data_IF_967072294739
#
_entry.id   IF_967072294739
#
_cell.length_a   1.000
_cell.length_b   1.000
_cell.length_c   1.000
_cell.angle_alpha   90.00
_cell.angle_beta   90.00
_cell.angle_gamma   90.00
#
_symmetry.space_group_name_H-M   'P 1'
#
loop_
_entity.id
_entity.type
_entity.pdbx_description
1 polymer ?
#
# COMPACT_ATOMS: atom_id res chain seq x y z
N UNK A 1 -16.18 25.40 -54.92
CA UNK A 1 -15.98 24.69 -53.50
C UNK A 1 -15.51 23.59 -53.49
N UNK A 2 -15.44 22.77 -55.08
CA UNK A 2 -15.05 21.45 -55.27
C UNK A 2 -13.86 20.97 -55.33
N UNK A 3 -13.11 22.35 -56.16
CA UNK A 3 -11.93 22.24 -56.02
C UNK A 3 -10.84 22.57 -55.13
N UNK A 4 -11.32 23.32 -54.27
CA UNK A 4 -10.96 23.67 -52.82
C UNK A 4 -10.86 22.30 -51.96
N UNK A 5 -11.62 21.50 -52.03
CA UNK A 5 -11.59 20.44 -51.22
C UNK A 5 -10.95 19.17 -51.72
N UNK A 6 -10.39 19.23 -53.10
CA UNK A 6 -10.06 18.29 -53.61
C UNK A 6 -8.86 18.70 -53.45
N UNK A 7 -8.02 19.64 -53.08
CA UNK A 7 -6.90 20.79 -53.09
C UNK A 7 -6.48 20.50 -51.24
N UNK A 8 -7.56 20.59 -50.88
CA UNK A 8 -7.63 20.21 -49.60
C UNK A 8 -7.25 18.43 -49.04
N UNK A 9 -7.80 17.71 -49.83
CA UNK A 9 -7.74 16.42 -49.43
C UNK A 9 -6.23 15.99 -50.24
N UNK A 10 -5.53 16.12 -50.92
CA UNK A 10 -4.24 16.28 -51.71
C UNK A 10 -3.21 16.56 -50.79
N UNK A 11 -3.67 18.00 -49.18
CA UNK A 11 -2.45 18.22 -49.28
C UNK A 11 -2.22 17.58 -47.52
N UNK A 12 -3.70 17.35 -46.85
CA UNK A 12 -4.56 17.19 -45.61
C UNK A 12 -4.15 15.56 -45.86
N UNK A 13 -4.52 14.96 -46.97
CA UNK A 13 -5.12 13.42 -46.67
C UNK A 13 -6.67 12.96 -46.36
N UNK A 14 -6.98 12.28 -46.75
CA UNK A 14 -8.39 11.85 -46.27
C UNK A 14 -8.02 11.95 -44.22
N UNK A 15 -9.76 12.71 -43.99
CA UNK A 15 -9.80 12.42 -42.34
C UNK A 15 -9.45 11.47 -41.53
N UNK A 16 -9.65 10.44 -42.43
CA UNK A 16 -9.25 8.64 -42.53
C UNK A 16 -7.76 8.53 -42.18
N UNK A 17 -7.43 9.06 -42.91
CA UNK A 17 -5.56 8.66 -43.03
C UNK A 17 -5.14 9.32 -42.27
N UNK A 18 -5.31 10.75 -41.63
CA UNK A 18 -5.04 11.53 -40.64
C UNK A 18 -4.83 10.25 -39.29
N UNK A 19 -6.23 10.11 -38.76
CA UNK A 19 -6.53 9.59 -37.50
C UNK A 19 -5.44 8.15 -37.82
N UNK A 20 -6.05 7.85 -38.88
CA UNK A 20 -5.12 6.67 -39.31
C UNK A 20 -3.38 6.42 -38.74
N UNK A 21 -2.97 7.86 -39.34
CA UNK A 21 -0.97 8.12 -39.51
C UNK A 21 -1.30 8.14 -37.83
N UNK A 22 -1.91 9.11 -37.19
CA UNK A 22 -1.75 9.83 -35.41
C UNK A 22 -2.35 8.40 -34.86
N UNK A 23 -2.93 7.46 -34.93
CA UNK A 23 -3.29 6.34 -34.06
C UNK A 23 -1.53 5.32 -34.29
N UNK A 24 -1.17 4.98 -35.23
CA UNK A 24 -0.23 4.19 -35.75
C UNK A 24 1.33 4.75 -34.94
N UNK A 25 1.20 5.89 -34.99
CA UNK A 25 2.13 6.98 -34.44
C UNK A 25 2.22 6.60 -33.47
N UNK A 26 1.28 6.85 -32.40
CA UNK A 26 0.77 6.84 -30.99
C UNK A 26 1.57 5.53 -30.48
N UNK A 27 0.50 3.96 -31.67
CA UNK A 27 0.93 2.99 -31.19
C UNK A 27 2.59 2.53 -31.27
N UNK A 28 3.33 2.95 -32.35
CA UNK A 28 4.79 2.82 -32.20
C UNK A 28 5.43 3.30 -31.17
N UNK A 29 5.55 4.52 -30.33
CA UNK A 29 5.27 5.00 -29.24
C UNK A 29 5.04 4.47 -28.45
N UNK A 30 4.29 4.04 -28.15
CA UNK A 30 3.70 3.15 -27.00
C UNK A 30 4.72 1.43 -26.85
N UNK A 31 4.72 1.46 -28.17
CA UNK A 31 5.49 -0.54 -28.44
C UNK A 31 7.02 0.17 -27.80
N UNK A 32 7.55 1.49 -28.48
CA UNK A 32 9.13 1.97 -28.37
C UNK A 32 9.03 2.47 -26.45
N UNK A 33 8.08 2.65 -26.07
CA UNK A 33 8.10 2.62 -24.41
C UNK A 33 8.12 1.77 -23.78
N UNK A 34 7.16 1.11 -24.36
CA UNK A 34 7.41 -0.85 -23.50
C UNK A 34 8.72 -1.59 -24.16
N UNK A 35 9.59 -1.52 -24.74
CA UNK A 35 10.67 -1.96 -25.41
C UNK A 35 11.91 -1.10 -24.54
N UNK A 36 11.56 -0.39 -23.87
CA UNK A 36 12.36 0.74 -23.69
C UNK A 36 12.65 0.28 -21.93
N UNK A 37 11.38 0.26 -21.08
CA UNK A 37 10.88 -0.82 -20.42
C UNK A 37 11.46 -1.92 -19.74
N UNK A 38 10.95 -2.66 -21.09
CA UNK A 38 11.66 -4.50 -21.05
C UNK A 38 13.18 -4.36 -20.91
N UNK A 39 13.87 -3.10 -21.80
CA UNK A 39 15.25 -3.28 -21.77
C UNK A 39 15.97 -1.99 -20.66
N UNK A 40 15.15 -1.74 -19.85
CA UNK A 40 15.64 -1.17 -18.27
C UNK A 40 15.74 -2.09 -17.31
N UNK A 41 14.60 -3.16 -17.38
CA UNK A 41 13.80 -4.13 -16.93
C UNK A 41 15.14 -5.44 -16.67
N UNK A 42 15.21 -5.54 -18.20
CA UNK A 42 16.15 -6.61 -18.16
C UNK A 42 17.90 -6.22 -18.27
N UNK A 43 18.42 -5.37 -17.99
CA UNK A 43 19.56 -4.24 -17.99
C UNK A 43 19.47 -4.01 -16.24
N UNK A 44 18.11 -3.96 -15.16
CA UNK A 44 18.33 -3.72 -14.12
C UNK A 44 19.15 -5.04 -13.22
N UNK A 45 19.82 -5.17 -12.42
CA UNK A 45 20.63 -6.69 -11.96
C UNK A 45 18.84 -6.90 -11.20
N UNK A 46 18.70 -7.87 -11.61
CA UNK A 46 17.71 -8.98 -11.10
C UNK A 46 18.38 -9.39 -9.24
N UNK A 47 17.40 -8.35 -8.31
CA UNK A 47 18.59 -8.66 -7.24
C UNK A 47 18.78 -9.99 -6.87
N UNK A 48 20.09 -10.24 -6.69
CA UNK A 48 20.67 -11.57 -6.95
C UNK A 48 19.92 -12.41 -5.67
N UNK A 49 19.65 -13.71 -6.60
CA UNK A 49 18.44 -14.43 -6.05
C UNK A 49 19.63 -14.88 -4.50
N UNK A 50 18.99 -14.45 -3.46
CA UNK A 50 19.88 -14.31 -2.08
C UNK A 50 18.61 -15.99 -1.91
N UNK A 51 18.99 -17.30 -1.49
CA UNK A 51 18.95 -18.12 -0.96
C UNK A 51 18.18 -17.99 0.64
N UNK A 52 19.10 -17.08 1.14
CA UNK A 52 18.85 -16.74 2.67
C UNK A 52 17.71 -15.81 2.84
N UNK A 53 17.94 -14.56 1.94
CA UNK A 53 16.47 -13.80 1.90
C UNK A 53 15.01 -14.86 1.23
N UNK A 54 15.58 -15.29 0.54
CA UNK A 54 14.07 -16.73 0.36
C UNK A 54 13.74 -17.42 1.39
N UNK A 55 14.82 -17.78 2.14
CA UNK A 55 14.41 -18.56 3.81
C UNK A 55 14.06 -17.68 4.34
N UNK A 56 14.36 -16.31 5.06
CA UNK A 56 13.84 -15.50 5.93
C UNK A 56 12.51 -14.89 5.06
N UNK A 57 12.16 -14.89 3.91
CA UNK A 57 10.47 -14.23 3.81
C UNK A 57 9.80 -15.27 4.05
N UNK A 58 9.87 -16.84 3.58
CA UNK A 58 9.23 -17.74 4.01
C UNK A 58 8.46 -17.91 5.09
N UNK A 59 10.20 -18.29 6.06
CA UNK A 59 10.06 -18.07 7.74
C UNK A 59 9.19 -16.69 8.24
N UNK A 60 9.23 -15.44 7.69
CA UNK A 60 8.29 -14.69 8.39
C UNK A 60 7.19 -14.61 7.83
N UNK A 61 6.99 -15.36 6.38
CA UNK A 61 5.22 -15.56 6.07
C UNK A 61 4.45 -16.23 6.98
N UNK A 62 5.31 -17.40 7.29
CA UNK A 62 4.65 -18.79 7.83
C UNK A 62 4.55 -17.95 9.28
N UNK A 63 5.66 -17.11 10.11
CA UNK A 63 5.14 -16.95 11.52
C UNK A 63 3.87 -15.81 11.35
N UNK A 64 4.17 -14.92 10.61
CA UNK A 64 2.74 -13.62 10.12
C UNK A 64 1.55 -14.85 10.19
N UNK A 65 1.56 -15.44 9.40
CA UNK A 65 0.26 -16.60 8.89
C UNK A 65 -0.25 -17.73 10.21
N UNK A 66 0.98 -17.87 10.99
CA UNK A 66 0.56 -18.78 12.22
C UNK A 66 0.25 -18.14 13.49
N UNK A 67 0.66 -16.97 13.59
CA UNK A 67 0.20 -15.99 15.02
C UNK A 67 -1.62 -15.44 14.09
N UNK A 68 -1.52 -15.17 13.00
CA UNK A 68 -2.72 -14.88 12.80
C UNK A 68 -4.33 -15.75 12.41
N UNK A 69 -3.50 -16.74 12.38
CA UNK A 69 -4.28 -17.54 12.73
C UNK A 69 -4.43 -18.66 14.08
N UNK A 70 -3.39 -18.39 14.93
CA UNK A 70 -3.30 -19.51 16.01
C UNK A 70 -3.38 -18.82 17.15
N UNK A 71 -2.94 -17.37 17.17
CA UNK A 71 -2.96 -16.17 18.28
C UNK A 71 -3.34 -15.00 18.11
N UNK A 72 -4.43 -14.98 17.47
CA UNK A 72 -4.55 -13.63 16.81
C UNK A 72 -4.85 -12.16 17.76
N UNK A 73 -5.06 -12.77 19.48
CA UNK A 73 -4.56 -11.77 20.05
C UNK A 73 -2.70 -11.14 20.17
N UNK A 74 -2.61 -11.51 19.55
CA UNK A 74 -0.54 -11.23 19.75
C UNK A 74 -0.74 -10.90 18.13
N UNK A 75 -1.52 -10.45 17.40
CA UNK A 75 -1.31 -10.23 15.65
C UNK A 75 -1.26 -8.70 15.63
N UNK A 76 -1.87 -8.01 16.63
CA UNK A 76 -1.63 -6.35 17.07
C UNK A 76 -0.39 -5.97 17.31
N UNK A 77 0.56 -6.69 18.17
CA UNK A 77 1.51 -6.69 18.65
C UNK A 77 2.58 -7.25 17.90
N UNK A 78 2.20 -8.04 17.27
CA UNK A 78 3.67 -9.07 16.35
C UNK A 78 3.90 -7.50 15.01
N UNK A 79 2.82 -7.21 14.74
CA UNK A 79 2.49 -6.20 13.65
C UNK A 79 3.60 -4.69 14.06
N UNK A 80 2.96 -4.95 15.23
CA UNK A 80 3.84 -3.17 15.97
C UNK A 80 5.04 -3.48 16.12
N UNK A 81 5.81 -4.85 16.35
CA UNK A 81 7.03 -5.22 16.41
C UNK A 81 7.82 -5.30 15.06
N UNK A 82 7.31 -5.56 14.56
CA UNK A 82 7.66 -6.21 12.72
C UNK A 82 8.44 -4.64 12.16
N UNK A 83 6.62 -3.35 12.12
CA UNK A 83 7.46 -2.54 12.09
C UNK A 83 8.64 -1.90 12.45
N UNK A 84 8.29 -2.18 13.87
CA UNK A 84 9.60 -1.21 14.69
C UNK A 84 11.44 -1.86 14.72
N UNK A 85 10.98 -2.74 13.90
CA UNK A 85 11.92 -3.66 12.89
C UNK A 85 12.77 -3.33 11.67
N UNK A 86 11.53 -3.38 10.70
CA UNK A 86 11.30 -2.60 9.24
C UNK A 86 11.52 -1.73 9.05
N UNK A 87 10.73 -0.57 10.06
CA UNK A 87 11.05 0.67 9.92
C UNK A 87 12.14 1.21 9.68
N UNK A 88 13.49 0.87 10.49
CA UNK A 88 14.41 1.76 10.81
C UNK A 88 15.36 0.96 9.88
N UNK A 89 15.24 -0.54 9.03
CA UNK A 89 16.23 -0.97 8.17
C UNK A 89 15.70 -0.84 6.86
N UNK A 90 14.17 0.08 6.72
CA UNK A 90 13.74 0.63 5.54
C UNK A 90 14.17 2.08 5.64
N UNK A 91 14.06 3.06 6.51
CA UNK A 91 14.70 4.32 6.57
C UNK A 91 16.40 4.06 6.09
N UNK A 92 17.30 3.38 7.07
CA UNK A 92 18.61 3.43 6.53
C UNK A 92 18.43 2.99 4.73
N UNK A 93 18.11 2.29 4.39
CA UNK A 93 18.33 1.98 3.02
C UNK A 93 17.73 2.93 1.83
N UNK A 94 16.95 3.46 2.43
CA UNK A 94 16.23 4.47 1.38
C UNK A 94 17.07 6.23 2.03
N UNK A 95 17.55 6.24 2.71
CA UNK A 95 17.99 7.34 3.65
C UNK A 95 19.51 7.16 2.16
N UNK A 96 20.50 5.85 2.32
CA UNK A 96 21.42 5.66 1.10
C UNK A 96 21.04 6.21 -0.10
N UNK A 97 19.64 5.78 -0.48
CA UNK A 97 19.34 6.04 -2.09
C UNK A 97 18.72 7.26 -2.17
N UNK A 98 18.35 8.15 -1.31
CA UNK A 98 17.80 9.62 -1.15
C UNK A 98 16.41 9.55 -1.51
N UNK A 99 15.77 8.11 -0.59
CA UNK A 99 14.05 8.10 -1.29
C UNK A 99 13.39 8.41 -0.39
N UNK A 100 13.95 9.18 0.90
CA UNK A 100 13.02 9.29 2.47
C UNK A 100 11.67 10.11 2.17
N UNK A 101 11.53 10.77 0.95
CA UNK A 101 10.76 11.46 0.55
C UNK A 101 9.29 9.89 0.80
N UNK A 102 9.42 8.89 0.48
CA UNK A 102 8.79 7.65 0.80
C UNK A 102 8.27 7.78 1.49
N UNK A 103 8.57 7.83 2.55
CA UNK A 103 7.80 8.21 4.41
C UNK A 103 7.22 8.84 4.37
N UNK A 104 6.56 9.94 3.82
CA UNK A 104 5.19 10.63 3.53
C UNK A 104 4.65 10.67 2.98
N UNK A 105 4.61 8.71 2.28
CA UNK A 105 3.04 8.30 1.65
C UNK A 105 2.44 7.99 2.72
N UNK A 106 1.30 7.85 2.30
CA UNK A 106 -0.17 8.06 3.51
C UNK A 106 0.47 6.62 3.98
N UNK A 107 0.62 4.94 3.31
CA UNK A 107 0.87 3.85 3.72
C UNK A 107 1.98 3.68 5.20
N UNK A 108 2.99 4.92 4.68
CA UNK A 108 4.23 4.44 5.85
C UNK A 108 3.28 5.41 6.84
N UNK A 109 2.85 6.23 7.28
CA UNK A 109 2.25 7.01 8.05
C UNK A 109 0.95 6.31 8.64
N UNK A 110 0.55 5.94 8.43
CA UNK A 110 -0.39 5.02 8.55
C UNK A 110 -0.31 4.01 9.07
N UNK A 111 0.93 3.16 8.71
CA UNK A 111 1.67 2.26 9.38
C UNK A 111 2.09 2.60 11.12
N UNK A 112 3.06 3.06 10.60
CA UNK A 112 3.36 4.19 11.97
C UNK A 112 2.47 4.61 12.93
N UNK A 113 1.53 5.13 12.87
CA UNK A 113 0.47 5.71 13.57
C UNK A 113 -0.50 4.26 14.41
N UNK A 114 -0.94 3.35 13.57
CA UNK A 114 -0.87 2.10 13.81
C UNK A 114 -0.54 1.53 14.53
N UNK A 115 1.17 1.45 14.33
CA UNK A 115 2.48 0.54 15.63
C UNK A 115 2.52 1.62 16.79
N UNK A 116 2.41 3.06 16.23
CA UNK A 116 2.32 3.59 17.82
C UNK A 116 1.24 3.39 19.16
N UNK A 117 0.17 3.34 18.33
CA UNK A 117 -1.29 3.15 18.86
C UNK A 117 -1.12 2.18 19.64
N UNK A 118 -1.06 0.77 18.74
CA UNK A 118 -1.07 -0.62 19.18
C UNK A 118 -0.06 -0.76 20.50
N UNK A 119 1.50 -0.27 20.44
CA UNK A 119 2.56 -0.12 21.47
C UNK A 119 1.76 0.71 22.64
N UNK A 120 1.03 1.94 22.73
CA UNK A 120 0.60 2.46 23.86
C UNK A 120 -0.48 1.74 24.18
N UNK A 121 -1.42 1.50 23.56
CA UNK A 121 -2.40 0.58 24.41
C UNK A 121 -2.01 -0.85 25.28
N UNK A 122 -0.76 -1.41 24.62
CA UNK A 122 -0.18 -2.40 25.06
C UNK A 122 0.36 -1.89 26.52
N UNK A 123 1.60 -0.94 25.89
CA UNK A 123 2.71 -0.64 27.55
C UNK A 123 1.77 0.45 28.14
N UNK A 124 1.47 1.43 28.05
CA UNK A 124 1.21 2.42 28.86
C UNK A 124 -0.82 2.81 28.14
N UNK A 125 -1.23 1.68 28.37
CA UNK A 125 -2.98 2.14 27.92
C UNK A 125 -3.35 3.15 28.81
N UNK A 126 -3.41 3.94 29.66
CA UNK A 126 -3.46 5.48 30.47
C UNK A 126 -3.21 6.59 29.52
N UNK A 127 -2.11 6.43 28.50
CA UNK A 127 -1.69 7.09 28.27
C UNK A 127 -2.77 7.98 26.86
N UNK A 128 -3.63 6.38 26.26
CA UNK A 128 -5.16 6.58 25.63
C UNK A 128 -6.40 6.77 26.44
N UNK A 129 -6.81 7.91 26.45
CA UNK A 129 -8.07 7.88 27.30
C UNK A 129 -9.04 6.77 26.59
N UNK A 130 -9.90 6.41 27.35
CA UNK A 130 -11.01 5.31 26.96
C UNK A 130 -12.08 5.58 26.18
N UNK A 131 -12.24 6.92 26.19
CA UNK A 131 -13.28 7.69 25.23
C UNK A 131 -12.26 7.92 23.48
N UNK A 132 -11.58 8.28 23.59
CA UNK A 132 -10.96 8.48 22.37
C UNK A 132 -10.51 6.76 22.18
N UNK A 133 -10.31 5.57 22.62
CA UNK A 133 -9.83 4.32 21.89
C UNK A 133 -10.85 3.89 21.34
N UNK A 134 -12.23 3.87 21.03
CA UNK A 134 -12.97 3.76 19.96
C UNK A 134 -12.54 4.55 18.73
N UNK A 135 -12.77 5.70 19.40
CA UNK A 135 -12.83 6.51 17.97
C UNK A 135 -11.50 6.05 16.98
N UNK A 136 -10.42 5.94 18.18
CA UNK A 136 -9.25 5.97 17.36
C UNK A 136 -9.01 4.50 16.58
N UNK A 137 -9.42 3.44 16.71
CA UNK A 137 -10.01 2.13 16.78
C UNK A 137 -10.51 1.78 15.46
N UNK A 138 -12.07 2.84 15.50
CA UNK A 138 -12.56 3.10 14.10
C UNK A 138 -11.89 3.49 12.86
N UNK A 139 -10.72 4.74 13.64
CA UNK A 139 -10.57 5.43 12.39
C UNK A 139 -9.37 4.00 11.79
N UNK A 140 -8.31 3.41 12.38
CA UNK A 140 -7.62 2.10 12.19
C UNK A 140 -7.83 1.54 11.15
N UNK A 141 -9.20 1.11 12.01
CA UNK A 141 -9.95 -0.30 10.84
C UNK A 141 -10.23 0.49 9.56
N UNK A 142 -11.01 1.20 9.40
CA UNK A 142 -11.38 2.11 8.07
C UNK A 142 -10.30 2.17 7.31
N UNK A 143 -9.02 2.96 7.71
CA UNK A 143 -8.10 3.57 6.70
C UNK A 143 -7.37 2.15 6.41
N UNK A 144 -7.04 1.12 7.28
CA UNK A 144 -6.28 -0.30 6.81
C UNK A 144 -7.34 -1.14 5.73
N UNK A 145 -8.51 -1.61 6.50
CA UNK A 145 -9.35 -2.30 5.55
C UNK A 145 -10.50 -1.36 4.52
N UNK A 146 -9.53 -0.17 4.02
CA UNK A 146 -10.04 0.63 3.60
C UNK A 146 -8.94 0.96 2.34
N UNK A 147 -8.44 1.89 2.09
CA UNK A 147 -7.42 2.51 1.43
C UNK A 147 -5.95 1.62 1.03
N UNK A 148 -5.31 1.42 2.60
CA UNK A 148 -4.46 0.45 2.62
C UNK A 148 -4.60 -1.20 2.25
N UNK A 149 -5.54 -1.52 1.93
CA UNK A 149 -6.09 -2.85 1.26
C UNK A 149 -6.20 -2.32 -0.18
N UNK A 150 -6.88 -1.41 -0.22
CA UNK A 150 -7.43 -1.10 -1.75
C UNK A 150 -6.16 -1.00 -2.74
N UNK A 151 -5.00 -0.43 -1.69
CA UNK A 151 -3.57 -0.11 -2.08
C UNK A 151 -2.98 -1.40 -2.99
N UNK A 152 -3.14 -2.31 -1.97
CA UNK A 152 -2.34 -3.97 -2.55
C UNK A 152 -2.89 -4.37 -4.15
N UNK A 153 -4.33 -4.38 -4.49
CA UNK A 153 -4.54 -4.83 -5.81
C UNK A 153 -4.24 -3.05 -7.08
N UNK A 154 -4.35 -2.04 -6.57
CA UNK A 154 -3.91 -0.87 -7.27
C UNK A 154 -2.86 -1.22 -7.84
N UNK A 155 -1.91 -1.23 -6.53
CA UNK A 155 -0.52 -1.40 -6.91
C UNK A 155 0.70 -2.46 -7.51
N UNK A 156 -0.76 -3.67 -7.51
CA UNK A 156 0.02 -4.75 -7.99
C UNK A 156 0.84 -5.91 -7.56
N UNK A 157 0.73 -5.25 -6.14
CA UNK A 157 1.58 -5.56 -4.71
C UNK A 157 1.65 -7.13 -4.79
N UNK A 158 2.76 -8.07 -4.93
CA UNK A 158 3.00 -9.55 -4.98
C UNK A 158 3.70 -9.81 -3.39
N UNK A 159 3.51 -11.57 -3.68
CA UNK A 159 4.89 -11.76 -2.52
C UNK A 159 5.66 -12.52 -3.33
N UNK A 160 6.62 -11.64 -3.13
CA UNK A 160 8.16 -12.07 -3.91
C UNK A 160 9.20 -12.38 -2.91
N UNK A 161 9.12 -13.35 -1.90
CA UNK A 161 10.16 -13.92 -0.84
C UNK A 161 11.57 -13.28 -1.24
N UNK A 162 12.24 -13.54 -1.96
CA UNK A 162 13.93 -12.83 -2.08
C UNK A 162 13.78 -11.39 -2.62
N UNK A 163 12.45 -11.07 -2.85
CA UNK A 163 12.77 -9.38 -2.82
C UNK A 163 12.51 -8.47 -1.43
N UNK A 164 13.14 -7.70 -0.49
CA UNK A 164 12.93 -7.29 0.64
C UNK A 164 11.76 -6.19 0.47
N UNK A 165 12.10 -5.29 -0.98
CA UNK A 165 11.25 -4.22 -1.30
C UNK A 165 9.44 -5.29 -1.32
N UNK A 166 9.58 -5.93 -2.27
CA UNK A 166 8.31 -6.18 -2.31
C UNK A 166 7.26 -6.68 -1.04
N UNK A 167 8.06 -7.19 -0.62
CA UNK A 167 7.86 -7.78 0.84
C UNK A 167 7.68 -7.15 1.83
N UNK A 168 8.13 -5.83 1.82
CA UNK A 168 7.87 -4.61 2.50
C UNK A 168 6.64 -3.96 1.96
N UNK A 169 6.35 -3.55 0.99
CA UNK A 169 4.91 -3.30 -0.09
C UNK A 169 4.12 -4.20 0.37
N UNK A 170 4.28 -5.02 0.14
CA UNK A 170 2.87 -6.02 0.50
C UNK A 170 2.62 -6.06 2.23
N UNK A 171 3.66 -5.80 2.91
CA UNK A 171 3.31 -6.11 4.35
C UNK A 171 2.88 -4.67 4.93
N UNK A 172 3.57 -3.74 4.39
CA UNK A 172 2.36 -2.32 4.89
C UNK A 172 0.84 -2.19 4.69
N UNK A 173 0.58 -2.99 3.29
CA UNK A 173 -0.67 -2.46 2.78
C UNK A 173 -1.65 -3.97 3.28
N UNK A 174 -0.97 -4.74 3.53
CA UNK A 174 -1.84 -6.19 4.41
C UNK A 174 -1.92 -6.37 5.47
N UNK A 175 -0.74 -6.07 6.28
CA UNK A 175 -0.80 -6.53 7.85
C UNK A 175 -1.73 -5.67 8.46
N UNK A 176 -1.79 -4.26 8.38
CA UNK A 176 -2.83 -2.96 9.10
C UNK A 176 -4.19 -4.01 8.84
N UNK A 177 -4.54 -4.31 7.91
CA UNK A 177 -5.90 -4.89 7.13
C UNK A 177 -6.02 -6.37 7.95
N UNK A 178 -5.12 -6.80 8.57
CA UNK A 178 -4.77 -7.95 9.13
C UNK A 178 -5.55 -7.99 10.56
N UNK A 179 -4.28 -7.27 10.89
CA UNK A 179 -4.41 -6.33 12.34
C UNK A 179 -6.13 -5.44 12.81
N UNK A 180 -6.67 -5.05 12.05
CA UNK A 180 -8.21 -4.62 12.05
C UNK A 180 -9.20 -5.64 11.64
N UNK A 181 -8.70 -6.63 10.88
CA UNK A 181 -10.02 -8.19 11.50
C UNK A 181 -9.52 -8.76 12.65
N UNK A 182 -8.56 -8.93 13.07
CA UNK A 182 -8.10 -9.63 14.30
C UNK A 182 -8.74 -8.46 15.61
N UNK A 183 -8.90 -7.67 15.11
CA UNK A 183 -9.58 -6.26 16.21
C UNK A 183 -11.13 -6.61 15.97
N UNK A 184 -11.69 -6.95 14.98
CA UNK A 184 -12.70 -6.78 14.89
C UNK A 184 -13.84 -7.61 15.42
N UNK A 185 -13.16 -9.06 14.66
CA UNK A 185 -14.21 -10.52 14.67
C UNK A 185 -13.52 -11.43 15.44
N UNK A 186 -11.99 -11.60 15.78
CA UNK A 186 -11.83 -12.44 16.59
C UNK A 186 -11.72 -12.44 17.85
N UNK A 187 -12.79 -10.90 18.44
CA UNK A 187 -12.46 -10.88 19.86
C UNK A 187 -11.30 -10.58 20.53
N UNK A 188 -10.42 -9.93 20.09
CA UNK A 188 -9.08 -9.59 20.77
C UNK A 188 -9.09 -8.30 21.56
N UNK A 189 -9.38 -8.69 22.89
CA UNK A 189 -8.87 -7.61 23.58
C UNK A 189 -10.21 -6.19 23.77
N UNK A 190 -11.37 -6.62 23.69
CA UNK A 190 -12.67 -5.40 23.94
C UNK A 190 -11.87 -3.79 24.60
N UNK A 191 -11.24 -4.23 25.79
CA UNK A 191 -11.46 -3.60 26.58
C UNK A 191 -10.27 -2.60 26.11
N UNK A 192 -9.37 -2.90 25.36
CA UNK A 192 -8.11 -2.07 24.93
C UNK A 192 -8.43 -1.67 23.55
N UNK A 193 -9.51 -2.44 22.22
CA UNK A 193 -9.27 -2.03 21.30
C UNK A 193 -11.27 -1.79 21.34
N UNK A 194 -12.09 -0.90 21.87
CA UNK A 194 -13.65 -1.22 21.76
C UNK A 194 -14.21 -0.86 20.16
N UNK A 195 -14.50 -1.94 19.60
CA UNK A 195 -15.20 -1.53 18.62
C UNK A 195 -17.01 -1.64 18.85
N UNK A 196 -17.60 -0.47 18.44
CA UNK A 196 -18.25 -0.55 18.34
C UNK A 196 -19.23 -1.24 17.21
N UNK A 197 -20.75 -1.92 17.71
CA UNK A 197 -21.25 -2.95 16.94
C UNK A 197 -22.18 -2.40 15.45
N UNK A 198 -22.44 -0.53 15.88
CA UNK A 198 -23.41 0.20 14.99
C UNK A 198 -22.27 0.83 14.03
N UNK A 199 -22.39 0.36 12.70
CA UNK A 199 -21.28 0.91 11.77
C UNK A 199 -22.22 2.15 11.47
N UNK A 200 -21.62 3.78 11.46
CA UNK A 200 -22.60 5.00 10.90
C UNK A 200 -21.51 5.42 9.89
N UNK A 201 -21.62 5.27 8.91
CA UNK A 201 -20.89 5.85 7.76
C UNK A 201 -20.19 7.07 8.29
N UNK A 202 -20.73 7.92 9.20
CA UNK A 202 -19.73 9.01 9.78
C UNK A 202 -18.90 9.07 10.33
N UNK A 203 -18.78 7.96 11.20
CA UNK A 203 -17.85 7.55 12.21
C UNK A 203 -16.31 6.63 11.69
N UNK A 204 -17.20 5.76 10.50
CA UNK A 204 -16.20 4.80 9.41
C UNK A 204 -15.40 5.56 8.22
N UNK A 205 -16.47 6.31 7.36
CA UNK A 205 -16.12 6.43 6.35
C UNK A 205 -15.34 7.95 6.30
N UNK A 206 -16.09 8.93 6.97
CA UNK A 206 -15.56 10.24 6.75
C UNK A 206 -14.31 10.30 7.49
N UNK A 207 -13.80 10.17 8.51
CA UNK A 207 -12.34 10.20 9.03
C UNK A 207 -11.30 10.05 8.50
N UNK A 208 -11.14 8.82 7.18
CA UNK A 208 -10.35 8.22 6.51
C UNK A 208 -10.46 8.97 5.48
N UNK A 209 -11.85 9.37 5.02
CA UNK A 209 -11.78 10.17 3.83
C UNK A 209 -10.99 11.89 3.91
N UNK A 210 -11.47 12.35 5.23
CA UNK A 210 -10.54 13.74 5.81
C UNK A 210 -9.54 13.59 5.44
N UNK A 211 -8.80 12.48 6.26
CA UNK A 211 -7.38 11.94 6.48
C UNK A 211 -7.03 12.16 5.10
N UNK A 212 -7.41 11.43 4.04
CA UNK A 212 -6.91 11.24 2.56
C UNK A 212 -6.69 12.45 1.78
N UNK A 213 -7.88 13.40 2.23
CA UNK A 213 -8.05 14.44 1.48
C UNK A 213 -6.79 15.99 2.27
N UNK A 214 -6.63 15.36 3.56
CA UNK A 214 -5.49 16.49 4.29
C UNK A 214 -3.98 16.60 3.93
N UNK A 215 -4.15 15.06 3.59
CA UNK A 215 -2.73 13.97 3.04
C UNK A 215 -2.18 14.39 1.00
N UNK A 216 -3.67 14.48 0.65
CA UNK A 216 -3.42 15.36 -0.62
C UNK A 216 -2.93 16.85 -1.10
N UNK A 217 -3.33 17.18 0.24
CA UNK A 217 -2.74 18.72 -0.24
C UNK A 217 -1.47 19.39 0.19
#
# INVERSE_FOLDING_TARGET
MEHVNAAYESIVGSPRQYERKTYLDGLQEAKRSVAKQEKALKGSPMVPFNKHMVFFGFVKSYITIYIFGHAPHEFPAWNALQMLVLFPVTFYRWAKLKWLVLFTEFCWVSNLFLAVYCILLHVRPALVPPEHRTTMTHFFFAVAAGPLQAAVVLLGNSLVPHSPDHMMSLLIHLQPAMTAYCLRWLDVDRELFPIDASVDFQTYALPPVIFLLVWAI
#
